data_IF_095814987383
#
_entry.id   IF_095814987383
#
_cell.length_a   1.000
_cell.length_b   1.000
_cell.length_c   1.000
_cell.angle_alpha   90.00
_cell.angle_beta   90.00
_cell.angle_gamma   90.00
#
_symmetry.space_group_name_H-M   'P 1'
#
loop_
_entity.id
_entity.type
_entity.pdbx_description
1 polymer ?
#
# COMPACT_ATOMS: atom_id res chain seq x y z
N UNK A 1 11.57 -9.09 -11.91
CA UNK A 1 10.72 -8.35 -12.41
C UNK A 1 11.41 -7.13 -13.52
N UNK A 2 11.90 -6.12 -12.69
CA UNK A 2 12.27 -5.26 -13.37
C UNK A 2 13.62 -4.45 -13.31
N UNK A 3 14.41 -5.90 -13.63
CA UNK A 3 15.68 -5.82 -13.71
C UNK A 3 16.35 -5.04 -12.36
N UNK A 4 17.72 -4.94 -12.46
CA UNK A 4 18.77 -4.22 -11.18
C UNK A 4 18.18 -2.57 -10.95
N UNK A 5 18.19 -1.98 -12.15
CA UNK A 5 17.34 -0.41 -12.13
C UNK A 5 16.24 -0.48 -13.07
N UNK A 6 15.56 0.21 -13.20
CA UNK A 6 14.33 0.14 -14.07
C UNK A 6 14.03 1.93 -14.33
N UNK A 7 13.59 2.09 -15.53
CA UNK A 7 13.16 3.42 -16.00
C UNK A 7 11.76 3.41 -16.77
N UNK A 8 10.77 4.66 -15.74
CA UNK A 8 9.53 4.75 -16.08
C UNK A 8 9.60 6.09 -17.03
N UNK A 9 8.95 6.04 -18.11
CA UNK A 9 9.32 7.53 -19.06
C UNK A 9 7.92 7.69 -20.06
N UNK A 10 7.78 8.67 -19.78
CA UNK A 10 5.99 9.23 -20.40
C UNK A 10 6.20 8.62 -22.23
N UNK A 11 7.31 8.67 -22.78
CA UNK A 11 7.58 8.21 -24.42
C UNK A 11 7.07 6.93 -24.78
N UNK A 12 6.77 6.03 -23.11
CA UNK A 12 6.37 4.58 -23.72
C UNK A 12 5.43 4.07 -23.39
N UNK A 13 4.30 5.04 -23.03
CA UNK A 13 2.99 5.16 -22.47
C UNK A 13 2.35 3.92 -23.74
N UNK A 14 2.41 2.69 -23.65
CA UNK A 14 1.25 2.23 -24.87
C UNK A 14 0.06 1.71 -24.02
N UNK A 15 -0.94 2.03 -24.61
CA UNK A 15 -2.42 1.57 -24.17
C UNK A 15 -2.68 0.33 -23.51
N UNK A 16 -2.72 0.03 -22.75
CA UNK A 16 -3.64 -1.17 -22.45
C UNK A 16 -3.07 -2.25 -22.18
N UNK A 17 -1.79 -3.31 -21.12
CA UNK A 17 -1.87 -4.11 -21.00
C UNK A 17 -1.55 -4.66 -19.82
N UNK A 18 -0.76 -3.68 -18.75
CA UNK A 18 -0.71 -4.54 -17.38
C UNK A 18 -1.24 -3.19 -16.39
N UNK A 19 -1.05 -3.42 -14.73
CA UNK A 19 -1.52 -2.81 -13.89
C UNK A 19 -0.22 -2.20 -13.77
N UNK A 20 1.26 -2.44 -14.29
CA UNK A 20 2.28 -2.12 -14.09
C UNK A 20 2.40 -1.07 -15.39
N UNK A 21 1.53 -0.83 -16.25
CA UNK A 21 1.09 0.71 -17.15
C UNK A 21 0.97 1.74 -16.31
N UNK A 22 -0.10 1.72 -15.61
CA UNK A 22 -0.31 3.02 -14.99
C UNK A 22 0.77 3.82 -14.72
N UNK A 23 2.20 3.19 -14.07
CA UNK A 23 3.42 4.10 -13.69
C UNK A 23 4.01 5.09 -15.10
N UNK A 24 3.65 4.26 -15.94
CA UNK A 24 4.55 5.14 -17.48
C UNK A 24 3.23 6.02 -18.09
N UNK A 25 2.21 5.82 -17.71
CA UNK A 25 0.94 7.10 -18.59
C UNK A 25 1.19 8.63 -17.27
N UNK A 26 0.66 9.52 -17.99
CA UNK A 26 0.35 10.91 -17.58
C UNK A 26 -0.31 11.27 -16.33
N UNK A 27 -1.46 10.32 -15.73
CA UNK A 27 -2.23 10.49 -15.09
C UNK A 27 -1.99 11.03 -13.57
N UNK A 28 -2.23 10.68 -12.82
CA UNK A 28 -1.79 10.91 -11.43
C UNK A 28 -1.93 9.50 -10.50
N UNK A 29 -0.70 9.62 -9.59
CA UNK A 29 -0.63 8.36 -9.28
C UNK A 29 -1.01 8.75 -7.47
N UNK A 30 -2.03 7.95 -7.07
CA UNK A 30 -2.49 8.06 -6.04
C UNK A 30 -1.26 7.57 -4.95
N UNK A 31 -1.66 7.86 -3.71
CA UNK A 31 -0.31 7.49 -2.75
C UNK A 31 -0.69 5.98 -2.35
N UNK A 32 0.40 5.37 -2.83
CA UNK A 32 0.48 3.70 -2.54
C UNK A 32 1.92 3.61 -2.25
N UNK A 33 2.06 1.90 -2.23
CA UNK A 33 3.22 1.38 -1.55
C UNK A 33 3.54 0.62 -2.37
N UNK A 34 4.81 -0.40 -3.39
CA UNK A 34 4.84 -0.38 -4.60
C UNK A 34 5.34 -1.84 -4.43
N UNK A 35 4.86 -2.87 -4.94
CA UNK A 35 4.78 -4.61 -5.18
C UNK A 35 4.24 -5.04 -4.56
N UNK A 36 3.10 -4.48 -3.65
CA UNK A 36 2.32 -5.46 -3.10
C UNK A 36 1.74 -6.91 -3.17
N UNK A 37 1.87 -6.99 -4.26
CA UNK A 37 1.73 -8.78 -4.95
C UNK A 37 2.68 -9.54 -4.64
N UNK A 38 4.16 -9.32 -4.18
CA UNK A 38 5.30 -9.80 -3.21
C UNK A 38 4.71 -10.02 -1.93
N UNK A 39 4.80 -11.87 -1.47
CA UNK A 39 5.07 -12.37 -0.14
C UNK A 39 5.84 -11.15 0.83
N UNK A 40 6.81 -10.82 0.27
CA UNK A 40 7.36 -9.82 1.06
C UNK A 40 8.35 -8.45 -0.17
N UNK A 41 7.40 -6.95 0.07
CA UNK A 41 7.45 -6.08 -0.43
C UNK A 41 8.98 -6.00 0.22
N UNK A 42 9.27 -4.75 -1.16
CA UNK A 42 11.18 -4.12 -1.01
C UNK A 42 10.71 -3.16 0.09
N UNK A 43 11.79 -3.18 1.12
CA UNK A 43 11.96 -2.48 2.06
C UNK A 43 12.40 -1.23 2.03
N UNK A 44 12.98 -0.74 0.65
CA UNK A 44 13.51 0.85 0.32
C UNK A 44 13.18 0.61 -1.35
N UNK A 45 12.86 1.81 -1.97
CA UNK A 45 12.92 2.18 -3.08
C UNK A 45 13.39 3.51 -3.31
N UNK A 46 14.46 3.71 -4.13
CA UNK A 46 14.93 4.85 -4.49
C UNK A 46 14.73 5.10 -6.11
N UNK A 47 14.08 6.84 -5.99
CA UNK A 47 13.89 7.10 -6.98
C UNK A 47 15.14 7.91 -7.65
N UNK A 48 15.72 8.10 -9.23
CA UNK A 48 16.48 9.51 -9.32
C UNK A 48 15.77 10.20 -10.40
N UNK A 49 15.92 11.42 -10.28
CA UNK A 49 14.96 11.95 -11.50
C UNK A 49 15.96 12.29 -12.41
N UNK A 50 15.37 11.79 -13.54
CA UNK A 50 16.00 12.06 -15.04
C UNK A 50 15.57 13.38 -15.69
N UNK A 51 14.65 13.42 -15.67
CA UNK A 51 13.77 15.25 -16.82
C UNK A 51 12.23 14.91 -15.99
N UNK A 52 12.24 16.02 -15.04
CA UNK A 52 10.84 16.76 -14.99
C UNK A 52 10.24 17.02 -16.12
N UNK A 53 8.82 16.82 -16.08
CA UNK A 53 7.66 17.27 -16.37
C UNK A 53 7.83 18.79 -16.60
N UNK A 54 7.18 19.69 -17.92
CA UNK A 54 7.07 21.23 -18.36
C UNK A 54 6.05 21.90 -16.52
N UNK A 55 4.75 20.81 -16.73
CA UNK A 55 3.45 21.31 -16.10
C UNK A 55 3.05 20.20 -15.20
N UNK A 56 3.08 19.93 -13.90
CA UNK A 56 2.47 19.21 -13.22
C UNK A 56 3.79 18.06 -12.95
N UNK A 57 3.55 17.08 -12.17
CA UNK A 57 4.65 15.82 -12.11
C UNK A 57 5.00 15.61 -10.88
N UNK A 58 4.70 16.56 -9.79
CA UNK A 58 5.25 16.55 -8.44
C UNK A 58 5.04 15.32 -7.83
N UNK A 59 6.20 14.98 -7.20
CA UNK A 59 6.47 13.74 -6.60
C UNK A 59 5.37 13.66 -5.32
N UNK A 60 4.34 13.30 -4.41
CA UNK A 60 3.84 13.21 -3.07
C UNK A 60 4.22 11.98 -2.60
N UNK A 61 4.63 12.21 -1.00
CA UNK A 61 4.78 11.29 -0.20
C UNK A 61 3.63 11.33 1.16
N UNK A 62 4.09 10.62 1.73
CA UNK A 62 3.00 10.64 3.31
C UNK A 62 3.94 9.25 3.95
N UNK A 63 3.58 9.66 5.76
CA UNK A 63 3.75 8.62 6.45
C UNK A 63 2.83 7.91 6.64
N UNK A 64 2.81 7.05 6.18
CA UNK A 64 1.44 5.71 6.70
C UNK A 64 1.40 5.03 7.35
N UNK A 65 2.81 5.43 8.54
CA UNK A 65 2.72 4.57 10.05
C UNK A 65 1.78 6.01 10.65
N UNK A 66 1.77 7.30 10.64
CA UNK A 66 1.48 8.17 11.01
C UNK A 66 -0.13 8.61 10.69
N UNK A 67 -0.18 7.98 9.86
CA UNK A 67 -2.17 7.62 8.91
C UNK A 67 -2.49 6.91 10.10
N UNK A 68 -1.29 5.07 9.92
CA UNK A 68 -2.15 4.58 10.82
C UNK A 68 -2.50 4.63 12.31
N UNK A 69 -1.58 5.42 13.07
CA UNK A 69 -1.85 5.53 14.24
C UNK A 69 -2.49 6.48 14.68
N UNK A 70 -3.28 7.23 13.24
CA UNK A 70 -4.12 8.71 13.77
C UNK A 70 -5.64 7.91 13.15
N UNK A 71 -5.80 6.77 12.56
CA UNK A 71 -7.19 6.03 12.21
C UNK A 71 -7.19 5.24 13.77
N UNK A 72 -5.95 4.79 14.18
CA UNK A 72 -5.82 3.72 15.44
C UNK A 72 -6.55 4.53 16.64
N UNK A 73 -6.44 6.19 16.64
CA UNK A 73 -6.34 6.82 17.69
C UNK A 73 -8.13 7.19 17.61
N UNK A 74 -8.44 7.67 16.70
CA UNK A 74 -9.74 8.27 16.56
C UNK A 74 -10.92 7.51 15.98
N UNK A 75 -10.47 6.21 15.41
CA UNK A 75 -11.14 4.99 14.70
C UNK A 75 -10.91 3.96 15.07
N UNK A 76 -10.37 3.05 16.46
CA UNK A 76 -9.89 2.11 16.76
C UNK A 76 -10.85 0.89 15.93
N UNK A 77 -12.29 0.93 15.95
CA UNK A 77 -12.64 -0.14 15.14
C UNK A 77 -12.18 -0.48 13.37
N UNK A 78 -12.28 0.52 13.10
CA UNK A 78 -11.86 1.03 11.70
C UNK A 78 -10.55 -0.05 11.05
N UNK A 79 -9.68 0.97 12.26
CA UNK A 79 -8.57 0.43 12.56
C UNK A 79 -7.96 -1.04 13.07
N UNK A 80 -9.33 -1.62 13.53
CA UNK A 80 -8.74 -3.22 13.88
C UNK A 80 -9.74 -3.93 12.61
N UNK A 81 -10.64 -3.67 11.73
CA UNK A 81 -11.04 -3.89 10.63
C UNK A 81 -9.44 -3.83 9.21
N UNK A 82 -8.92 -3.07 9.24
CA UNK A 82 -8.06 -2.79 8.42
C UNK A 82 -6.50 -3.57 8.64
N UNK A 83 -6.38 -4.00 9.91
CA UNK A 83 -5.59 -5.18 10.68
C UNK A 83 -5.76 -6.34 10.07
N UNK A 84 -6.92 -6.62 10.35
CA UNK A 84 -7.79 -8.50 10.24
C UNK A 84 -8.16 -8.73 9.38
N UNK A 85 -8.48 -7.86 8.16
CA UNK A 85 -9.30 -8.25 6.38
C UNK A 85 -7.90 -8.28 6.05
N UNK A 86 -7.51 -9.57 5.62
CA UNK A 86 -6.56 -10.47 4.63
C UNK A 86 -7.06 -10.11 3.04
N UNK A 87 -6.00 -8.79 2.87
CA UNK A 87 -6.63 -8.30 1.31
C UNK A 87 -5.10 -9.27 0.22
N UNK A 88 -6.05 -9.38 -1.03
CA UNK A 88 -4.97 -10.53 -2.11
C UNK A 88 -4.85 -9.05 -2.94
N UNK A 89 -3.36 -9.24 -3.84
CA UNK A 89 -2.98 -8.61 -4.29
C UNK A 89 -1.97 -9.45 -5.16
N UNK A 90 -2.14 -8.89 -6.77
CA UNK A 90 -2.29 -9.64 -7.89
C UNK A 90 -1.27 -8.89 -9.31
N UNK A 91 -0.18 -9.33 -9.88
CA UNK A 91 0.55 -8.48 -10.68
C UNK A 91 0.37 -9.77 -11.97
N UNK A 92 -0.18 -9.15 -13.05
CA UNK A 92 -0.05 -10.03 -14.25
C UNK A 92 0.85 -9.24 -15.67
N UNK A 93 1.98 -9.68 -15.72
CA UNK A 93 2.82 -9.24 -16.79
C UNK A 93 2.54 -10.48 -17.75
N UNK A 94 1.84 -10.35 -19.01
CA UNK A 94 1.80 -11.42 -19.92
C UNK A 94 3.69 -10.95 -20.75
N UNK A 95 3.92 -10.08 -21.19
CA UNK A 95 5.08 -9.93 -21.76
C UNK A 95 6.24 -10.14 -21.25
N UNK A 96 6.20 -9.92 -20.27
CA UNK A 96 7.21 -10.16 -19.10
C UNK A 96 7.42 -11.44 -18.47
N UNK A 97 6.16 -12.39 -19.02
CA UNK A 97 5.88 -13.89 -18.37
C UNK A 97 5.40 -14.37 -16.36
N UNK A 98 5.29 -12.85 -16.14
CA UNK A 98 4.79 -13.07 -14.58
C UNK A 98 3.43 -13.13 -14.49
N UNK A 99 3.46 -13.89 -13.32
CA UNK A 99 1.95 -14.12 -12.53
C UNK A 99 2.91 -13.90 -10.98
N UNK A 100 1.88 -12.90 -10.46
CA UNK A 100 2.57 -12.71 -8.71
C UNK A 100 1.43 -12.69 -8.08
N UNK A 101 1.20 -13.28 -6.54
CA UNK A 101 0.11 -13.30 -6.31
C UNK A 101 0.68 -13.31 -4.72
N UNK A 102 0.32 -12.42 -3.82
CA UNK A 102 0.61 -12.28 -2.36
C UNK A 102 -0.75 -12.03 -1.33
N UNK A 103 -0.69 -11.69 -0.15
CA UNK A 103 -2.34 -11.71 0.99
C UNK A 103 -1.71 -11.10 2.04
N UNK A 104 -2.46 -10.18 2.48
CA UNK A 104 -1.95 -9.24 3.49
C UNK A 104 -2.94 -8.17 3.85
N UNK A 105 -2.89 -7.74 5.00
CA UNK A 105 -3.48 -6.69 5.68
C UNK A 105 -3.17 -4.81 4.77
N UNK A 106 -3.96 -4.42 5.13
CA UNK A 106 -3.28 -3.23 4.81
C UNK A 106 -2.48 -2.66 5.77
N UNK A 107 -2.92 -2.67 7.02
CA UNK A 107 -2.10 -2.18 8.19
C UNK A 107 -1.73 -3.63 8.54
N UNK A 108 -0.25 -3.73 8.63
CA UNK A 108 0.16 -4.72 9.57
C UNK A 108 0.62 -4.42 10.76
N UNK A 109 0.00 -4.81 11.81
CA UNK A 109 0.39 -4.54 13.44
C UNK A 109 0.66 -5.39 14.06
N UNK A 110 1.98 -5.75 15.01
CA UNK A 110 1.81 -6.78 15.86
C UNK A 110 0.92 -7.04 16.60
N UNK A 111 0.06 -8.26 16.26
CA UNK A 111 -0.74 -9.04 17.43
C UNK A 111 -0.12 -9.08 18.81
N UNK A 112 -0.95 -8.56 19.98
CA UNK A 112 -0.42 -8.87 21.07
C UNK A 112 -1.87 -9.23 21.82
N UNK A 113 -2.68 -9.59 21.35
CA UNK A 113 -3.66 -10.76 21.92
C UNK A 113 -3.91 -11.74 21.11
N UNK A 114 -2.80 -13.30 21.72
CA UNK A 114 -2.88 -14.37 21.76
C UNK A 114 -4.08 -14.99 21.20
N UNK A 115 -5.31 -14.35 21.04
CA UNK A 115 -6.40 -14.99 20.75
C UNK A 115 -6.44 -15.20 18.58
N UNK A 116 -7.36 -16.39 18.93
CA UNK A 116 -7.95 -16.83 17.19
C UNK A 116 -8.07 -15.66 16.55
N UNK A 117 -7.55 -15.75 14.97
CA UNK A 117 -8.21 -14.68 14.18
C UNK A 117 -9.15 -14.52 14.52
N UNK A 118 -10.12 -15.13 15.05
CA UNK A 118 -11.89 -15.04 15.00
C UNK A 118 -12.22 -15.19 16.30
N UNK A 119 -12.35 -14.85 17.11
CA UNK A 119 -12.99 -15.06 18.52
C UNK A 119 -14.54 -15.26 18.05
N UNK A 120 -14.95 -17.07 18.74
CA UNK A 120 -16.32 -17.30 18.38
C UNK A 120 -17.28 -16.43 19.39
N UNK A 121 -17.75 -15.17 18.63
CA UNK A 121 -19.11 -15.18 19.20
C UNK A 121 -19.47 -13.74 20.19
N UNK A 122 -19.64 -12.48 20.20
CA UNK A 122 -20.05 -11.69 21.10
C UNK A 122 -21.91 -11.32 20.79
N UNK A 123 -22.37 -11.81 21.52
CA UNK A 123 -24.03 -10.84 20.99
C UNK A 123 -24.13 -9.46 21.46
N UNK A 124 -25.08 -8.98 20.85
CA UNK A 124 -25.61 -7.94 20.85
C UNK A 124 -25.72 -6.71 22.08
N UNK A 125 -24.80 -6.83 23.15
CA UNK A 125 -25.05 -6.16 24.49
C UNK A 125 -23.23 -6.64 24.88
N UNK A 126 -22.34 -5.14 24.93
CA UNK A 126 -21.24 -5.17 25.40
C UNK A 126 -19.68 -4.82 24.94
N UNK A 127 -19.55 -3.53 25.15
CA UNK A 127 -18.35 -3.49 24.56
C UNK A 127 -17.08 -3.69 23.84
N UNK A 128 -16.84 -2.63 22.80
CA UNK A 128 -15.43 -3.36 22.45
C UNK A 128 -14.58 -3.07 23.00
N UNK A 129 -14.08 -4.65 23.33
CA UNK A 129 -12.73 -4.99 24.02
C UNK A 129 -12.20 -4.84 22.69
N UNK A 130 -11.28 -3.96 22.08
CA UNK A 130 -10.60 -3.62 20.77
C UNK A 130 -9.28 -4.72 21.34
N UNK A 131 -8.91 -5.57 20.38
CA UNK A 131 -7.83 -6.05 20.37
C UNK A 131 -6.74 -5.45 20.27
N UNK A 132 -5.97 -5.88 21.58
CA UNK A 132 -5.04 -4.75 21.65
C UNK A 132 -3.42 -4.94 20.70
N UNK A 133 -3.53 -4.27 19.58
CA UNK A 133 -2.74 -4.19 18.21
C UNK A 133 -1.41 -3.49 19.19
N UNK A 134 -0.45 -4.50 18.45
CA UNK A 134 1.00 -3.56 19.05
C UNK A 134 1.61 -2.59 18.07
N UNK A 135 2.62 -2.33 17.73
CA UNK A 135 3.33 -1.41 17.10
C UNK A 135 2.57 -1.88 15.52
N UNK A 136 2.78 -0.43 14.26
CA UNK A 136 2.25 -1.36 13.34
C UNK A 136 3.92 -1.27 12.62
N UNK A 137 3.94 -2.35 12.15
CA UNK A 137 5.27 -2.63 11.53
C UNK A 137 5.56 -2.75 9.77
N UNK A 138 3.98 -2.75 9.31
CA UNK A 138 4.14 -2.36 7.82
C UNK A 138 2.64 -1.97 7.08
N UNK A 139 2.81 -1.49 6.41
CA UNK A 139 1.77 -0.70 5.28
C UNK A 139 1.71 -1.72 3.91
N UNK A 140 0.41 -1.89 3.72
CA UNK A 140 0.82 -2.45 2.27
C UNK A 140 -0.65 -1.88 1.90
N UNK A 141 -0.52 -1.10 0.37
CA UNK A 141 -1.81 -0.09 0.13
C UNK A 141 -1.57 0.11 -1.57
N UNK A 142 -2.08 -0.79 -2.21
CA UNK A 142 -1.98 -0.36 -3.53
C UNK A 142 -3.22 -0.71 -4.12
N UNK A 143 -4.34 0.43 -5.05
CA UNK A 143 -5.59 0.07 -5.12
C UNK A 143 -5.34 -0.85 -6.39
N UNK A 144 -4.30 -0.65 -7.63
CA UNK A 144 -4.49 -0.61 -8.69
C UNK A 144 -3.29 -2.10 -8.29
N UNK A 145 -2.96 -2.81 -7.71
CA UNK A 145 -2.72 -4.22 -7.46
C UNK A 145 -3.90 -5.36 -6.80
N UNK A 146 -4.76 -4.17 -5.88
CA UNK A 146 -5.22 -5.11 -5.28
C UNK A 146 -7.11 -6.12 -6.08
N UNK A 147 -6.73 -7.32 -5.62
CA UNK A 147 -8.02 -7.94 -5.56
C UNK A 147 -9.37 -7.53 -4.95
N UNK A 148 -10.85 -8.49 -5.30
CA UNK A 148 -12.28 -8.07 -4.35
C UNK A 148 -11.76 -8.39 -2.65
N UNK A 149 -11.70 -7.93 -2.08
CA UNK A 149 -11.75 -8.11 -0.72
C UNK A 149 -12.86 -9.01 -0.43
N UNK A 150 -12.62 -10.19 0.71
CA UNK A 150 -13.29 -11.27 0.61
C UNK A 150 -14.18 -11.78 2.31
N UNK A 151 -15.01 -12.02 2.91
CA UNK A 151 -15.25 -12.12 3.90
C UNK A 151 -14.04 -13.25 4.26
N UNK A 152 -14.24 -13.32 6.17
CA UNK A 152 -13.42 -14.33 6.29
C UNK A 152 -13.63 -15.59 6.07
N UNK A 153 -12.99 -16.81 6.19
CA UNK A 153 -13.50 -17.80 5.98
C UNK A 153 -14.09 -18.38 7.18
N UNK A 154 -14.25 -17.82 8.21
CA UNK A 154 -15.07 -18.78 9.07
C UNK A 154 -16.58 -17.97 8.99
N UNK A 155 -16.75 -16.72 7.93
CA UNK A 155 -17.94 -16.16 7.45
C UNK A 155 -18.18 -16.83 6.54
N UNK A 156 -17.97 -17.15 5.92
CA UNK A 156 -17.96 -17.68 4.53
C UNK A 156 -18.19 -19.31 4.61
N UNK A 157 -17.50 -19.90 6.13
CA UNK A 157 -18.06 -21.14 6.25
C UNK A 157 -19.54 -21.24 6.80
N UNK A 158 -20.63 -20.18 7.51
CA UNK A 158 -21.47 -20.34 8.16
C UNK A 158 -22.63 -21.17 7.53
N UNK A 159 -23.06 -22.54 7.98
CA UNK A 159 -23.95 -22.97 7.18
C UNK A 159 -25.61 -22.55 7.05
N UNK A 160 -25.79 -21.96 7.97
CA UNK A 160 -26.94 -21.10 8.21
C UNK A 160 -27.38 -20.05 7.14
N UNK A 161 -27.98 -20.01 5.88
CA UNK A 161 -28.04 -18.90 5.14
C UNK A 161 -27.96 -17.45 5.54
N UNK A 162 -29.34 -17.72 6.38
CA UNK A 162 -29.70 -16.41 6.62
C UNK A 162 -28.83 -15.20 7.26
N UNK A 163 -28.16 -16.56 8.97
CA UNK A 163 -26.98 -15.82 8.97
C UNK A 163 -25.83 -15.72 8.40
N UNK A 164 -25.22 -16.32 7.56
CA UNK A 164 -24.43 -16.38 6.91
C UNK A 164 -24.31 -15.17 5.56
N UNK A 165 -25.49 -14.55 4.95
CA UNK A 165 -26.28 -13.67 4.52
C UNK A 165 -25.82 -12.05 5.07
N UNK A 166 -26.40 -12.10 6.25
CA UNK A 166 -26.34 -10.91 7.37
C UNK A 166 -25.11 -10.56 8.01
N UNK A 167 -23.64 -11.76 8.36
CA UNK A 167 -22.53 -11.24 8.49
C UNK A 167 -21.95 -11.03 6.94
N UNK A 168 -21.92 -11.08 6.68
CA UNK A 168 -21.59 -11.02 4.71
C UNK A 168 -21.49 -9.67 4.75
N UNK A 169 -23.07 -9.00 5.16
CA UNK A 169 -23.59 -7.67 5.24
C UNK A 169 -22.81 -6.93 6.21
N UNK A 170 -22.84 -7.09 7.41
CA UNK A 170 -21.96 -6.56 8.14
C UNK A 170 -20.41 -6.46 7.89
N UNK A 171 -19.61 -7.52 7.75
CA UNK A 171 -18.51 -7.67 6.86
C UNK A 171 -18.22 -6.03 6.11
N UNK A 172 -19.18 -6.66 5.00
CA UNK A 172 -18.93 -5.49 4.00
C UNK A 172 -19.32 -3.91 4.14
N UNK A 173 -20.21 -3.48 5.01
CA UNK A 173 -20.58 -2.70 5.86
C UNK A 173 -19.22 -1.95 6.82
N UNK A 174 -18.78 -2.79 7.61
CA UNK A 174 -17.63 -2.48 8.71
C UNK A 174 -16.24 -1.91 7.21
N UNK A 175 -16.11 -2.62 6.40
CA UNK A 175 -15.33 -2.39 5.66
C UNK A 175 -15.08 -1.60 4.75
N UNK A 176 -16.38 -1.23 4.44
CA UNK A 176 -16.65 0.09 3.16
C UNK A 176 -16.26 1.29 3.89
N UNK A 177 -16.74 1.34 5.44
CA UNK A 177 -16.32 2.71 6.61
C UNK A 177 -15.05 2.77 6.78
N UNK A 178 -14.58 1.23 7.14
CA UNK A 178 -12.61 1.62 7.75
C UNK A 178 -12.25 1.59 6.11
N UNK A 179 -12.53 1.36 4.92
CA UNK A 179 -12.22 2.69 4.19
C UNK A 179 -12.08 3.70 3.68
N UNK A 180 -13.66 4.56 3.95
CA UNK A 180 -13.84 5.46 3.77
C UNK A 180 -13.16 6.80 4.63
N UNK A 181 -12.89 6.15 5.99
CA UNK A 181 -11.78 6.63 7.27
C UNK A 181 -10.60 6.53 6.38
N UNK A 182 -9.98 5.66 5.57
CA UNK A 182 -8.85 5.39 5.66
C UNK A 182 -8.24 6.19 4.42
N UNK A 183 -9.81 6.08 3.11
CA UNK A 183 -8.96 7.04 1.89
C UNK A 183 -9.38 8.46 2.24
N UNK A 184 -10.08 9.16 3.29
CA UNK A 184 -10.47 10.42 3.57
C UNK A 184 -8.71 10.43 4.35
N UNK A 185 -8.28 10.37 5.32
CA UNK A 185 -6.63 10.07 5.48
C UNK A 185 -5.41 10.30 4.54
N UNK A 186 -6.20 9.75 3.93
CA UNK A 186 -4.52 9.28 2.22
C UNK A 186 -5.01 10.51 0.82
N UNK A 187 -6.61 11.58 1.61
CA UNK A 187 -6.44 12.44 0.76
C UNK A 187 -6.86 13.60 1.47
N UNK A 188 -5.97 13.90 3.07
CA UNK A 188 -6.07 14.92 3.63
C UNK A 188 -4.52 15.22 3.40
N UNK A 189 -4.39 16.71 2.95
CA UNK A 189 -3.14 17.36 2.59
C UNK A 189 -1.81 17.64 3.85
N UNK A 190 -2.78 17.15 5.09
CA UNK A 190 -2.05 16.82 6.18
C UNK A 190 -1.08 16.13 6.82
N UNK A 191 -1.22 14.87 6.05
CA UNK A 191 -0.24 13.73 5.77
C UNK A 191 0.84 14.10 4.50
N UNK A 192 0.37 14.57 3.50
CA UNK A 192 0.58 15.20 2.33
C UNK A 192 2.43 15.91 2.19
N UNK A 193 3.25 15.12 2.21
CA UNK A 193 4.33 16.20 1.59
C UNK A 193 4.30 16.00 -0.02
N UNK A 194 4.64 17.35 -0.31
CA UNK A 194 4.65 17.35 -2.11
C UNK A 194 6.22 17.98 -2.04
N UNK A 195 6.82 17.71 -3.47
CA UNK A 195 8.60 17.82 -3.67
C UNK A 195 8.23 17.99 -5.33
N UNK A 196 8.85 19.04 -5.55
CA UNK A 196 9.10 19.31 -7.17
C UNK A 196 11.03 18.20 -7.18
N UNK A 197 10.90 17.50 -7.79
CA UNK A 197 12.35 17.56 -8.44
C UNK A 197 12.78 17.54 -9.55
N UNK A 198 13.99 18.19 -9.57
CA UNK A 198 15.27 18.73 -9.97
C UNK A 198 16.18 17.34 -11.27
N UNK A 199 16.45 17.69 -12.17
CA UNK A 199 16.90 16.33 -12.37
C UNK A 199 18.06 16.28 -11.56
N UNK A 200 18.65 15.11 -11.62
CA UNK A 200 20.22 14.70 -10.82
C UNK A 200 19.34 14.54 -8.77
N UNK A 201 18.20 15.07 -8.55
CA UNK A 201 17.66 14.83 -7.26
C UNK A 201 17.53 13.57 -7.02
N UNK A 202 17.66 12.79 -6.04
CA UNK A 202 16.79 11.34 -5.40
C UNK A 202 16.29 11.18 -3.93
N UNK A 203 15.30 10.41 -3.79
CA UNK A 203 14.84 10.10 -3.11
C UNK A 203 15.00 9.07 -2.68
N UNK A 204 15.15 8.40 -1.67
CA UNK A 204 14.76 7.06 -0.96
C UNK A 204 13.59 7.17 -0.18
N UNK A 205 12.62 5.67 -0.30
CA UNK A 205 11.52 5.92 0.29
C UNK A 205 11.46 4.17 1.45
N UNK A 206 11.11 4.64 2.16
CA UNK A 206 11.01 3.17 3.22
C UNK A 206 9.39 2.77 2.54
N UNK A 207 9.42 1.99 1.49
CA UNK A 207 8.19 1.09 0.59
C UNK A 207 7.24 0.76 1.38
N UNK A 208 7.91 -0.13 2.78
CA UNK A 208 6.70 -0.39 3.75
C UNK A 208 6.02 0.50 4.47
N UNK A 209 6.77 1.39 4.97
CA UNK A 209 6.14 2.84 5.72
C UNK A 209 5.41 3.87 4.83
N UNK A 210 6.35 4.51 4.71
CA UNK A 210 6.05 5.40 3.49
C UNK A 210 4.80 5.31 2.27
N UNK A 211 4.29 6.21 2.22
CA UNK A 211 3.23 6.27 0.68
C UNK A 211 4.40 7.26 -0.39
N UNK A 212 4.01 6.59 -1.58
CA UNK A 212 4.57 7.70 -2.23
C UNK A 212 3.09 7.74 -3.70
N UNK A 213 3.34 8.73 -4.93
CA UNK A 213 2.76 8.71 -5.74
C UNK A 213 3.03 10.36 -6.62
N UNK A 214 2.24 10.46 -7.20
CA UNK A 214 2.31 11.80 -8.07
C UNK A 214 1.63 12.62 -8.75
N UNK A 215 1.55 13.39 -9.05
CA UNK A 215 0.53 14.24 -9.96
C UNK A 215 0.16 13.71 -11.29
N UNK A 216 -0.78 14.43 -11.80
CA UNK A 216 -0.73 14.09 -13.24
C UNK A 216 -0.10 15.12 -13.41
N UNK A 217 0.31 15.26 -15.07
CA UNK A 217 1.76 16.13 -15.88
C UNK A 217 1.15 16.06 -16.87
N UNK A 218 1.86 16.52 -17.99
CA UNK A 218 1.59 17.02 -19.32
C UNK A 218 2.57 16.75 -20.16
N UNK A 219 2.79 15.60 -20.69
CA UNK A 219 4.19 15.31 -21.55
C UNK A 219 3.37 14.98 -23.24
N UNK A 220 4.57 15.25 -24.02
CA UNK A 220 4.64 15.14 -25.31
C UNK A 220 5.93 14.51 -25.53
N UNK A 221 6.21 13.93 -27.33
CA UNK A 221 7.51 13.65 -27.61
C UNK A 221 8.18 14.05 -27.34
N UNK A 222 8.29 15.52 -27.44
CA UNK A 222 9.41 16.54 -27.18
C UNK A 222 9.96 17.05 -25.67
N UNK A 223 8.96 16.34 -24.71
CA UNK A 223 9.08 16.63 -23.63
C UNK A 223 8.33 15.61 -22.63
N UNK A 224 9.35 14.64 -22.41
CA UNK A 224 8.95 13.36 -21.96
C UNK A 224 9.22 13.75 -20.34
N UNK A 225 8.30 13.12 -19.29
CA UNK A 225 8.96 12.91 -17.74
C UNK A 225 9.80 11.24 -17.42
N UNK A 226 10.66 11.74 -17.19
CA UNK A 226 11.80 10.29 -16.81
C UNK A 226 12.50 10.17 -15.34
N UNK A 227 11.75 9.37 -14.86
CA UNK A 227 12.81 8.45 -13.81
C UNK A 227 13.20 7.25 -13.76
N UNK A 228 14.30 7.22 -12.80
CA UNK A 228 14.68 5.92 -12.85
C UNK A 228 14.77 5.84 -11.29
N UNK A 229 14.50 4.25 -11.10
CA UNK A 229 14.60 3.67 -10.16
C UNK A 229 15.34 2.20 -9.51
N UNK A 230 15.72 2.07 -7.89
CA UNK A 230 15.55 0.70 -7.87
C UNK A 230 14.92 0.50 -6.85
N UNK A 231 15.08 -1.10 -6.01
CA UNK A 231 14.15 -1.61 -4.93
C UNK A 231 15.31 -2.13 -3.98
N UNK A 232 15.91 -2.00 -3.09
CA UNK A 232 16.47 -2.82 -2.30
C UNK A 232 15.64 -3.23 -0.74
N UNK A 233 16.54 -4.75 -0.55
CA UNK A 233 15.85 -5.26 0.64
C UNK A 233 16.15 -4.30 1.71
N UNK A 234 14.98 -4.68 3.04
CA UNK A 234 15.36 -4.29 4.21
C UNK A 234 16.32 -5.07 4.68
N UNK A 235 16.86 -6.24 4.45
CA UNK A 235 18.16 -6.54 5.19
C UNK A 235 19.53 -6.37 4.69
N UNK A 236 19.18 -6.51 3.43
CA UNK A 236 20.80 -5.89 2.83
C UNK A 236 21.09 -4.41 3.47
N UNK A 237 19.58 -3.53 3.76
CA UNK A 237 20.04 -2.29 3.89
C UNK A 237 20.52 -2.17 5.47
N UNK A 238 19.56 -3.41 6.12
CA UNK A 238 20.23 -3.24 7.80
C UNK A 238 21.57 -4.40 7.86
N UNK A 239 21.76 -5.06 6.91
CA UNK A 239 23.12 -5.55 7.18
C UNK A 239 24.49 -4.50 6.75
N UNK A 240 24.27 -3.81 6.11
CA UNK A 240 25.11 -2.74 5.97
C UNK A 240 25.04 -1.52 7.33
N UNK A 241 23.80 -1.44 7.85
CA UNK A 241 24.03 -0.43 8.68
C UNK A 241 24.42 -1.09 10.04
N UNK A 242 24.64 -2.60 10.46
CA UNK A 242 25.14 -3.65 11.02
C UNK A 242 26.76 -3.79 11.03
N UNK A 243 26.80 -3.46 10.10
CA UNK A 243 28.24 -3.09 9.64
C UNK A 243 28.97 -2.05 9.59
N UNK A 244 28.22 -1.38 9.84
CA UNK A 244 28.55 0.57 10.06
C UNK A 244 28.46 0.99 11.88
N UNK A 245 27.77 -0.29 12.25
CA UNK A 245 28.14 -0.25 14.02
C UNK A 245 26.80 0.47 14.28
N UNK A 246 25.55 0.72 13.28
CA UNK A 246 24.60 1.35 14.22
C UNK A 246 23.53 -0.29 14.38
N UNK A 247 22.65 0.15 15.22
CA UNK A 247 21.37 -0.82 15.42
C UNK A 247 20.12 -0.68 14.83
N UNK A 248 19.79 -1.91 13.93
CA UNK A 248 18.48 -1.83 13.39
C UNK A 248 18.06 -1.98 14.33
N UNK A 249 16.29 -1.75 13.92
CA UNK A 249 14.91 -2.68 14.84
C UNK A 249 14.46 -3.32 14.08
#
# INVERSE_FOLDING_TARGET
>A
MYGAVWSTSSSNAAPGTSTADSAYGSGALPLHTDMTYLRDPPGVQIFAMGRPSKHGGASVFGDGLAASESLRRDHPDAFDVLCRTVRRYRCVDDDGGWHLEAEGPVIRAADRGGGAPFPPHRSHRHRHHHRRWGPVGMIRHNDLDRLPDLPPADVRSIVDEREREMRIAEFYSDLDHAHELWDGLLGSDDIRLRMDLRPGDMVAVANQRCFHGRESFTADADSPRSVMGCYVSQDELNSRFRRAGYRVF
#
